data_IF_569051830354
#
_entry.id   IF_569051830354
#
_cell.length_a   1.000
_cell.length_b   1.000
_cell.length_c   1.000
_cell.angle_alpha   90.00
_cell.angle_beta   90.00
_cell.angle_gamma   90.00
#
_symmetry.space_group_name_H-M   'P 1'
#
loop_
_entity.id
_entity.type
_entity.pdbx_description
1 polymer ?
2 non-polymer ?
3 non-polymer ?
4 non-polymer ?
5 water ?
#
# COMPACT_ATOMS: atom_id res chain seq x y z
N UNK A 2 -10.59 -13.98 -3.29
CA UNK A 2 -10.00 -14.22 -1.94
C UNK A 2 -8.72 -13.38 -1.80
N UNK A 3 -8.38 -13.02 -0.56
CA UNK A 3 -7.23 -12.17 -0.31
C UNK A 3 -6.00 -13.01 0.02
N UNK A 4 -4.90 -12.72 -0.69
CA UNK A 4 -3.61 -13.27 -0.31
C UNK A 4 -2.62 -12.13 -0.11
N UNK A 5 -1.68 -12.31 0.83
CA UNK A 5 -0.69 -11.28 1.12
C UNK A 5 0.23 -11.13 -0.09
N UNK A 6 0.72 -9.90 -0.28
CA UNK A 6 1.67 -9.56 -1.32
C UNK A 6 3.11 -9.71 -0.81
N UNK A 7 4.00 -10.23 -1.67
CA UNK A 7 5.43 -10.29 -1.43
C UNK A 7 6.16 -9.24 -2.24
N UNK A 8 7.48 -9.12 -2.04
CA UNK A 8 8.34 -8.29 -2.86
C UNK A 8 8.12 -8.55 -4.34
N UNK A 9 7.87 -9.80 -4.73
CA UNK A 9 7.74 -10.14 -6.15
C UNK A 9 6.40 -9.67 -6.71
N UNK A 10 5.35 -9.73 -5.89
CA UNK A 10 4.06 -9.17 -6.25
C UNK A 10 4.21 -7.67 -6.43
N UNK A 11 4.93 -7.03 -5.52
CA UNK A 11 5.12 -5.60 -5.59
C UNK A 11 5.84 -5.21 -6.89
N UNK A 12 6.88 -5.99 -7.24
CA UNK A 12 7.66 -5.69 -8.44
C UNK A 12 6.77 -5.79 -9.68
N UNK A 13 5.92 -6.81 -9.73
CA UNK A 13 5.00 -6.99 -10.84
C UNK A 13 3.99 -5.84 -10.90
N UNK A 14 3.42 -5.47 -9.73
CA UNK A 14 2.45 -4.39 -9.70
C UNK A 14 3.08 -3.07 -10.12
N UNK A 15 4.30 -2.80 -9.68
CA UNK A 15 5.02 -1.60 -10.09
C UNK A 15 5.10 -1.54 -11.62
N UNK A 16 5.52 -2.64 -12.23
CA UNK A 16 5.70 -2.74 -13.68
C UNK A 16 4.37 -2.46 -14.38
N UNK A 17 3.31 -3.14 -13.94
CA UNK A 17 1.98 -2.97 -14.52
C UNK A 17 1.50 -1.53 -14.38
N UNK A 18 1.69 -0.92 -13.21
CA UNK A 18 1.21 0.44 -12.96
C UNK A 18 2.01 1.46 -13.77
N UNK A 19 3.33 1.26 -13.85
CA UNK A 19 4.19 2.12 -14.65
C UNK A 19 3.71 2.13 -16.11
N UNK A 20 3.43 0.95 -16.64
CA UNK A 20 2.95 0.80 -18.00
C UNK A 20 1.59 1.47 -18.16
N UNK A 21 0.62 1.11 -17.31
CA UNK A 21 -0.74 1.57 -17.49
C UNK A 21 -0.88 3.07 -17.24
N UNK A 22 -0.07 3.66 -16.35
CA UNK A 22 -0.15 5.08 -16.06
C UNK A 22 0.89 5.88 -16.87
N UNK A 23 1.66 5.21 -17.72
CA UNK A 23 2.71 5.86 -18.51
C UNK A 23 3.65 6.68 -17.63
N UNK A 24 4.19 6.04 -16.59
CA UNK A 24 4.99 6.74 -15.60
C UNK A 24 6.36 7.04 -16.22
N UNK A 25 6.84 8.30 -16.19
CA UNK A 25 8.18 8.65 -16.69
C UNK A 25 9.32 7.92 -15.99
N UNK A 26 10.38 7.64 -16.78
CA UNK A 26 11.55 6.89 -16.34
C UNK A 26 12.13 7.39 -15.01
N UNK A 27 12.19 8.71 -14.82
CA UNK A 27 12.82 9.26 -13.62
C UNK A 27 11.99 8.90 -12.37
N UNK A 28 10.66 8.82 -12.51
CA UNK A 28 9.82 8.39 -11.40
C UNK A 28 10.09 6.90 -11.10
N UNK A 29 10.26 6.09 -12.15
CA UNK A 29 10.42 4.66 -12.00
C UNK A 29 11.63 4.36 -11.11
N UNK A 30 12.70 5.12 -11.29
CA UNK A 30 13.93 4.93 -10.54
C UNK A 30 13.69 5.21 -9.06
N UNK A 31 12.93 6.26 -8.77
CA UNK A 31 12.62 6.59 -7.39
C UNK A 31 11.75 5.48 -6.80
N UNK A 32 10.74 5.04 -7.56
CA UNK A 32 9.81 4.03 -7.07
C UNK A 32 10.53 2.72 -6.77
N UNK A 33 11.55 2.36 -7.57
CA UNK A 33 12.35 1.16 -7.35
C UNK A 33 13.10 1.23 -6.00
N UNK A 34 13.45 2.45 -5.59
CA UNK A 34 14.13 2.69 -4.33
C UNK A 34 13.14 2.99 -3.21
N UNK A 35 11.83 2.82 -3.48
CA UNK A 35 10.77 3.10 -2.52
C UNK A 35 10.84 4.55 -2.03
N UNK A 36 11.12 5.47 -2.95
CA UNK A 36 11.11 6.90 -2.67
C UNK A 36 9.94 7.51 -3.43
N UNK A 37 9.10 8.25 -2.72
CA UNK A 37 7.81 8.67 -3.28
C UNK A 37 7.61 10.16 -3.07
N UNK A 38 7.73 10.97 -4.14
CA UNK A 38 7.31 12.37 -4.10
C UNK A 38 5.82 12.51 -3.81
N UNK A 39 5.42 13.66 -3.26
CA UNK A 39 4.02 13.91 -2.93
C UNK A 39 3.37 14.70 -4.05
N UNK A 40 3.32 14.13 -5.26
CA UNK A 40 2.70 14.79 -6.40
C UNK A 40 1.65 13.85 -6.99
N UNK A 41 0.86 14.35 -7.95
CA UNK A 41 -0.28 13.60 -8.45
C UNK A 41 0.16 12.31 -9.12
N UNK A 42 1.25 12.35 -9.90
CA UNK A 42 1.80 11.19 -10.57
C UNK A 42 2.04 10.06 -9.55
N UNK A 43 2.65 10.41 -8.42
CA UNK A 43 3.05 9.43 -7.42
C UNK A 43 1.84 8.95 -6.62
N UNK A 44 0.92 9.86 -6.31
CA UNK A 44 -0.24 9.50 -5.51
C UNK A 44 -1.14 8.54 -6.29
N UNK A 45 -1.27 8.76 -7.61
CA UNK A 45 -2.06 7.85 -8.43
C UNK A 45 -1.34 6.52 -8.62
N UNK A 46 0.00 6.53 -8.60
CA UNK A 46 0.78 5.30 -8.65
C UNK A 46 0.51 4.45 -7.40
N UNK A 47 0.55 5.09 -6.24
CA UNK A 47 0.33 4.40 -4.98
C UNK A 47 -1.09 3.82 -4.95
N UNK A 48 -2.09 4.59 -5.46
CA UNK A 48 -3.44 4.05 -5.50
C UNK A 48 -3.49 2.78 -6.34
N UNK A 49 -2.82 2.81 -7.50
CA UNK A 49 -2.79 1.71 -8.45
C UNK A 49 -2.20 0.45 -7.79
N UNK A 50 -1.09 0.62 -7.06
CA UNK A 50 -0.43 -0.50 -6.42
C UNK A 50 -1.30 -1.04 -5.28
N UNK A 51 -1.88 -0.16 -4.47
CA UNK A 51 -2.75 -0.58 -3.39
C UNK A 51 -4.00 -1.26 -3.95
N UNK A 52 -4.55 -0.78 -5.07
CA UNK A 52 -5.66 -1.44 -5.73
C UNK A 52 -5.28 -2.90 -6.03
N UNK A 53 -4.12 -3.06 -6.67
CA UNK A 53 -3.68 -4.37 -7.13
C UNK A 53 -3.41 -5.31 -5.95
N UNK A 54 -3.01 -4.76 -4.80
CA UNK A 54 -2.74 -5.58 -3.62
C UNK A 54 -4.00 -5.75 -2.76
N UNK A 55 -5.13 -5.24 -3.26
CA UNK A 55 -6.42 -5.35 -2.58
C UNK A 55 -6.34 -4.76 -1.17
N UNK A 56 -5.64 -3.63 -1.05
CA UNK A 56 -5.53 -2.90 0.20
C UNK A 56 -6.36 -1.62 0.18
N UNK A 57 -6.83 -1.23 -1.02
CA UNK A 57 -7.54 0.02 -1.20
C UNK A 57 -8.52 -0.12 -2.37
N UNK A 58 -9.77 0.27 -2.11
CA UNK A 58 -10.82 0.32 -3.11
C UNK A 58 -11.23 1.79 -3.29
N UNK A 59 -11.47 2.20 -4.54
CA UNK A 59 -11.72 3.61 -4.82
C UNK A 59 -13.05 4.12 -4.25
N UNK A 60 -13.99 3.23 -3.94
CA UNK A 60 -15.24 3.60 -3.31
C UNK A 60 -15.21 3.30 -1.80
N UNK A 61 -14.76 2.11 -1.40
CA UNK A 61 -14.82 1.72 0.01
C UNK A 61 -13.66 2.32 0.79
N UNK A 62 -12.56 2.65 0.11
CA UNK A 62 -11.41 3.20 0.79
C UNK A 62 -10.41 2.12 1.23
N UNK A 63 -9.59 2.40 2.27
CA UNK A 63 -8.67 1.39 2.82
C UNK A 63 -9.47 0.18 3.28
N UNK A 64 -8.91 -1.00 2.98
CA UNK A 64 -9.55 -2.28 3.26
C UNK A 64 -8.86 -2.90 4.48
N UNK A 65 -9.52 -2.75 5.63
CA UNK A 65 -8.88 -2.93 6.93
C UNK A 65 -8.52 -4.40 7.15
N UNK A 66 -9.44 -5.32 6.90
CA UNK A 66 -9.17 -6.73 7.16
C UNK A 66 -7.93 -7.16 6.37
N UNK A 67 -7.88 -6.76 5.10
CA UNK A 67 -6.77 -7.09 4.22
C UNK A 67 -5.47 -6.42 4.68
N UNK A 68 -5.54 -5.14 5.07
CA UNK A 68 -4.39 -4.43 5.59
C UNK A 68 -3.82 -5.12 6.83
N UNK A 69 -4.71 -5.57 7.74
CA UNK A 69 -4.23 -6.26 8.92
C UNK A 69 -3.51 -7.55 8.54
N UNK A 70 -4.10 -8.33 7.62
CA UNK A 70 -3.50 -9.58 7.16
C UNK A 70 -2.12 -9.29 6.58
N UNK A 71 -2.03 -8.22 5.77
CA UNK A 71 -0.77 -7.84 5.13
C UNK A 71 0.28 -7.45 6.17
N UNK A 72 -0.14 -6.75 7.24
CA UNK A 72 0.81 -6.11 8.16
C UNK A 72 1.23 -7.04 9.30
N UNK A 73 0.36 -7.96 9.73
CA UNK A 73 0.51 -8.54 11.07
C UNK A 73 1.57 -9.64 11.12
N UNK A 74 1.80 -10.33 9.99
CA UNK A 74 2.66 -11.51 9.95
C UNK A 74 2.15 -12.59 10.90
N UNK A 75 0.81 -12.69 11.02
CA UNK A 75 0.17 -13.72 11.82
C UNK A 75 0.19 -13.46 13.32
N UNK A 76 0.54 -12.24 13.76
CA UNK A 76 0.77 -11.96 15.17
C UNK A 76 0.22 -10.59 15.56
N UNK A 77 -0.39 -10.53 16.75
CA UNK A 77 -0.86 -9.29 17.37
C UNK A 77 -1.88 -8.58 16.48
N UNK A 78 -2.83 -9.32 15.90
CA UNK A 78 -3.70 -8.78 14.87
C UNK A 78 -4.59 -7.66 15.39
N UNK A 79 -5.04 -7.75 16.65
CA UNK A 79 -5.97 -6.77 17.17
C UNK A 79 -5.25 -5.45 17.44
N UNK A 80 -3.98 -5.56 17.83
CA UNK A 80 -3.13 -4.39 18.02
C UNK A 80 -2.88 -3.72 16.68
N UNK A 81 -2.63 -4.52 15.65
CA UNK A 81 -2.38 -3.98 14.30
C UNK A 81 -3.65 -3.30 13.80
N UNK A 82 -4.82 -3.92 14.00
CA UNK A 82 -6.09 -3.33 13.59
C UNK A 82 -6.29 -1.97 14.24
N UNK A 83 -6.00 -1.85 15.55
CA UNK A 83 -6.10 -0.58 16.26
C UNK A 83 -5.28 0.48 15.54
N UNK A 84 -4.04 0.15 15.16
CA UNK A 84 -3.15 1.10 14.50
C UNK A 84 -3.67 1.44 13.10
N UNK A 85 -4.10 0.43 12.35
CA UNK A 85 -4.65 0.65 11.01
C UNK A 85 -5.81 1.63 11.05
N UNK A 86 -6.75 1.40 11.99
CA UNK A 86 -7.98 2.17 12.05
C UNK A 86 -7.69 3.66 12.31
N UNK A 87 -6.60 3.98 13.02
CA UNK A 87 -6.18 5.36 13.19
C UNK A 87 -5.90 6.05 11.87
N UNK A 88 -5.56 5.28 10.82
CA UNK A 88 -5.18 5.81 9.53
C UNK A 88 -6.34 5.86 8.55
N UNK A 89 -7.51 5.33 8.94
CA UNK A 89 -8.67 5.28 8.05
C UNK A 89 -9.47 6.57 8.17
N UNK A 90 -9.76 7.21 7.04
CA UNK A 90 -10.63 8.37 6.99
C UNK A 90 -11.54 8.25 5.76
N UNK A 91 -12.37 9.26 5.52
CA UNK A 91 -13.24 9.31 4.36
C UNK A 91 -12.56 10.04 3.21
N UNK A 92 -13.18 9.94 2.03
CA UNK A 92 -12.70 10.57 0.81
C UNK A 92 -13.09 12.06 0.82
N UNK A 93 -12.46 12.83 1.70
CA UNK A 93 -12.90 14.16 2.05
C UNK A 93 -12.76 15.14 0.86
N UNK A 94 -11.78 14.94 -0.03
CA UNK A 94 -11.62 15.82 -1.18
C UNK A 94 -12.02 15.15 -2.50
N UNK A 95 -12.65 13.97 -2.43
CA UNK A 95 -13.25 13.31 -3.59
C UNK A 95 -12.17 13.02 -4.63
N UNK A 96 -11.00 12.59 -4.15
CA UNK A 96 -9.92 12.20 -5.04
C UNK A 96 -9.34 10.92 -4.46
N UNK A 97 -9.60 9.81 -5.16
CA UNK A 97 -9.24 8.50 -4.62
C UNK A 97 -7.72 8.34 -4.54
N UNK A 98 -6.98 9.03 -5.43
CA UNK A 98 -5.53 9.01 -5.41
C UNK A 98 -5.00 9.67 -4.12
N UNK A 99 -5.54 10.85 -3.79
CA UNK A 99 -5.18 11.51 -2.54
C UNK A 99 -5.55 10.65 -1.34
N UNK A 100 -6.75 10.07 -1.39
CA UNK A 100 -7.26 9.21 -0.33
C UNK A 100 -6.28 8.08 -0.04
N UNK A 101 -5.90 7.32 -1.08
CA UNK A 101 -5.00 6.19 -0.91
C UNK A 101 -3.67 6.69 -0.35
N UNK A 102 -3.17 7.82 -0.86
CA UNK A 102 -1.84 8.28 -0.49
C UNK A 102 -1.80 8.78 0.96
N UNK A 103 -2.89 9.40 1.40
CA UNK A 103 -3.05 9.85 2.78
C UNK A 103 -2.94 8.67 3.74
N UNK A 104 -3.61 7.57 3.38
CA UNK A 104 -3.48 6.32 4.11
C UNK A 104 -2.02 5.86 4.21
N UNK A 105 -1.35 5.81 3.05
CA UNK A 105 0.05 5.41 2.97
C UNK A 105 0.93 6.27 3.87
N UNK A 106 0.71 7.58 3.85
CA UNK A 106 1.52 8.49 4.66
C UNK A 106 1.31 8.21 6.15
N UNK A 107 0.06 7.93 6.53
CA UNK A 107 -0.27 7.59 7.90
C UNK A 107 0.38 6.25 8.29
N UNK A 108 0.41 5.27 7.36
CA UNK A 108 1.11 4.01 7.63
C UNK A 108 2.59 4.25 7.93
N UNK A 109 3.24 5.09 7.10
CA UNK A 109 4.64 5.41 7.26
C UNK A 109 4.89 6.08 8.61
N UNK A 110 4.03 7.03 8.97
CA UNK A 110 4.13 7.74 10.23
C UNK A 110 4.02 6.80 11.43
N UNK A 111 3.21 5.74 11.30
CA UNK A 111 2.97 4.84 12.41
C UNK A 111 3.76 3.54 12.31
N UNK A 112 4.80 3.49 11.45
CA UNK A 112 5.69 2.34 11.38
C UNK A 112 4.93 1.06 10.99
N UNK A 113 3.96 1.19 10.06
CA UNK A 113 3.23 0.06 9.55
C UNK A 113 3.81 -0.22 8.17
N UNK A 114 4.59 -1.29 8.08
CA UNK A 114 5.32 -1.59 6.88
C UNK A 114 4.64 -2.74 6.16
N UNK A 115 4.19 -2.49 4.93
CA UNK A 115 3.41 -3.47 4.18
C UNK A 115 4.29 -4.64 3.71
N UNK A 116 5.56 -4.36 3.40
CA UNK A 116 6.48 -5.38 2.92
C UNK A 116 7.62 -5.49 3.92
N UNK A 117 7.67 -6.61 4.64
CA UNK A 117 8.67 -6.87 5.66
C UNK A 117 9.29 -8.24 5.42
N UNK A 118 10.43 -8.50 6.07
CA UNK A 118 11.05 -9.81 6.09
C UNK A 118 10.23 -10.77 6.96
N UNK A 119 10.39 -12.06 6.70
CA UNK A 119 9.75 -13.11 7.49
C UNK A 119 10.79 -14.16 7.84
N UNK A 120 10.89 -14.50 9.13
CA UNK A 120 11.79 -15.55 9.58
C UNK A 120 10.99 -16.83 9.75
N UNK A 121 11.44 -17.91 9.10
CA UNK A 121 10.69 -19.15 9.02
C UNK A 121 11.40 -20.22 9.84
N UNK A 122 10.70 -20.79 10.83
CA UNK A 122 11.24 -21.86 11.66
C UNK A 122 11.32 -23.15 10.83
N UNK A 123 12.46 -23.37 10.16
CA UNK A 123 12.65 -24.53 9.31
C UNK A 123 13.11 -25.71 10.17
X LIG B 1 3.37 -1.54 -1.13
X LIG B 1 2.34 -1.00 -1.60
X LIG B 1 3.43 -2.71 -0.70
X LIG B 1 4.61 -0.71 -1.11
X LIG B 1 4.59 0.60 -1.57
X LIG B 1 5.75 1.35 -1.56
X LIG B 1 6.92 0.81 -1.09
X LIG B 1 6.95 -0.48 -0.61
X LIG B 1 5.80 -1.24 -0.63
X LIG B 1 3.79 0.97 -1.90
X LIG B 1 5.72 2.24 -1.87
X LIG B 1 7.71 1.33 -1.07
X LIG B 1 7.76 -0.84 -0.29
X LIG B 1 5.83 -2.13 -0.31
X LIG C 1 7.58 0.20 4.39
X LIG C 1 7.82 1.59 4.23
X LIG C 1 7.02 -0.41 3.12
X LIG C 1 6.88 -1.81 3.33
X LIG C 1 5.69 0.16 2.73
X LIG C 1 4.72 -0.06 3.75
X LIG C 1 6.95 0.06 5.13
X LIG C 1 8.44 -0.25 4.61
X LIG C 1 7.37 2.01 4.82
X LIG C 1 7.66 -0.27 2.39
X LIG C 1 7.65 -2.16 3.34
X LIG C 1 5.38 -0.26 1.89
X LIG C 1 5.78 1.13 2.57
X LIG C 1 4.38 0.69 3.96
X LIG D 1 5.87 -9.84 2.74
X LIG D 1 7.11 -9.16 2.69
X LIG D 1 5.16 -9.58 4.03
X LIG D 1 5.44 -8.30 4.60
X LIG D 1 3.66 -9.78 3.95
X LIG D 1 3.25 -10.52 5.09
X LIG D 1 6.01 -10.81 2.63
X LIG D 1 5.30 -9.53 1.99
X LIG D 1 7.46 -9.31 1.92
X LIG D 1 5.49 -10.24 4.68
X LIG D 1 4.90 -7.73 4.27
X LIG D 1 3.44 -10.27 3.12
X LIG D 1 3.20 -8.91 3.94
X LIG D 1 3.38 -11.35 4.93
X LIG E 1 8.64 -12.27 11.38
X LIG E 1 8.27 -10.88 11.38
X LIG E 1 10.01 -12.39 10.97
X LIG E 1 8.47 -12.81 12.70
X LIG E 1 7.79 -13.00 10.46
X LIG F 1 6.10 0.28 16.65
X LIG F 1 5.02 0.76 17.47
X LIG F 1 6.93 1.39 16.29
X LIG F 1 6.87 -0.69 17.39
X LIG F 1 5.57 -0.33 15.47
#
# INVERSE_FOLDING_TARGET
MEFTVSTTEDLQRYRTECVSSLNIPADYVEKFKKWEFPEDDTTMCYIKCVFNKMQLFDDTEGPLVDNLVHQLAHGRDAEEVRTEVLKCVDKNTDNNACHWAFRGFKCFQKNNLSLIKASIKKD
BEZ C O1 O2 C1 C2 C3 C4 C5 C6 H2 H3 H4 H5 H6
GOL C1 O1 C2 O2 C3 O3 H11 H12 HO1 H2 HO2 H31 H32 HO3
GOL C1 O1 C2 O2 C3 O3 H11 H12 HO1 H2 HO2 H31 H32 HO3
SO4 S O1 O2 O3 O4
SO4 S O1 O2 O3 O4
#
